data_IF_990247740087
#
_entry.id   IF_990247740087
#
_cell.length_a   1.000
_cell.length_b   1.000
_cell.length_c   1.000
_cell.angle_alpha   90.00
_cell.angle_beta   90.00
_cell.angle_gamma   90.00
#
_symmetry.space_group_name_H-M   'P 1'
#
loop_
_entity.id
_entity.type
_entity.pdbx_description
1 polymer ?
#
# COMPACT_ATOMS: atom_id res chain seq x y z
N UNK A 1 3.81 6.88 9.51
CA UNK A 1 3.99 8.40 8.59
C UNK A 1 3.22 8.24 7.46
N UNK A 2 4.00 8.03 6.36
CA UNK A 2 3.23 8.13 5.24
C UNK A 2 2.55 6.69 4.89
N UNK A 3 1.43 6.12 5.32
CA UNK A 3 1.05 5.03 5.21
C UNK A 3 0.71 4.61 3.43
N UNK A 4 -0.24 5.76 2.73
CA UNK A 4 -0.38 5.62 1.41
C UNK A 4 -1.46 4.31 1.36
N UNK A 5 -1.54 3.42 1.97
CA UNK A 5 -2.22 2.01 1.73
C UNK A 5 -2.82 1.48 3.48
N UNK A 6 -4.02 1.21 3.05
CA UNK A 6 -4.88 0.14 3.91
C UNK A 6 -3.84 -1.00 4.48
N UNK A 7 -3.30 -1.77 3.87
CA UNK A 7 -2.85 -3.09 4.15
C UNK A 7 -1.22 -3.05 4.98
N UNK A 8 -0.74 -1.57 4.43
CA UNK A 8 0.17 -1.21 5.71
C UNK A 8 -0.47 -0.49 6.74
N UNK A 9 -1.25 0.12 6.90
CA UNK A 9 -2.23 0.81 8.12
C UNK A 9 -2.64 -0.53 9.05
N UNK A 10 -3.12 -1.55 8.05
CA UNK A 10 -3.74 -2.41 8.98
C UNK A 10 -2.48 -3.55 9.70
N UNK A 11 -1.69 -3.79 8.84
CA UNK A 11 -0.11 -4.40 9.68
C UNK A 11 0.28 -3.60 10.82
N UNK A 12 0.52 -2.01 10.49
CA UNK A 12 0.89 -1.22 11.71
C UNK A 12 -0.29 -1.95 13.57
N UNK A 13 -1.32 -1.45 12.78
CA UNK A 13 -2.21 -1.54 13.66
C UNK A 13 -2.35 -3.07 14.59
N UNK A 14 -1.75 -4.35 13.90
CA UNK A 14 -1.76 -5.56 14.54
C UNK A 14 -0.60 -5.46 14.78
N UNK A 15 0.17 -4.94 14.62
CA UNK A 15 1.92 -4.74 15.44
C UNK A 15 1.88 -3.77 16.16
N UNK A 16 0.67 -3.22 16.90
CA UNK A 16 0.50 -2.52 17.85
C UNK A 16 1.60 -1.01 17.68
N UNK A 17 1.92 -0.51 16.50
CA UNK A 17 2.50 0.52 15.72
C UNK A 17 1.36 1.91 15.70
N UNK A 18 -0.22 1.68 15.35
CA UNK A 18 -1.04 2.83 15.49
C UNK A 18 -2.07 2.20 16.36
N UNK A 19 -2.81 3.40 16.65
CA UNK A 19 -4.06 2.97 17.56
C UNK A 19 -5.17 2.53 15.97
N UNK A 20 -6.13 1.36 17.00
CA UNK A 20 -7.49 1.13 15.51
C UNK A 20 -8.10 2.40 15.00
N UNK A 21 -8.32 3.51 15.85
CA UNK A 21 -8.99 4.55 16.03
C UNK A 21 -8.38 5.09 14.81
N UNK A 22 -7.10 5.84 14.85
CA UNK A 22 -6.49 6.64 13.93
C UNK A 22 -6.39 5.39 12.87
N UNK A 23 -6.01 4.01 12.74
CA UNK A 23 -5.95 3.61 11.69
C UNK A 23 -7.02 3.51 10.95
N UNK A 24 -8.28 3.50 11.60
CA UNK A 24 -9.81 4.01 10.63
C UNK A 24 -9.46 5.30 10.32
N UNK A 25 -9.19 6.21 10.85
CA UNK A 25 -9.36 7.87 10.03
C UNK A 25 -8.61 7.78 9.12
N UNK A 26 -7.20 6.98 8.98
CA UNK A 26 -6.18 6.57 8.32
C UNK A 26 -7.08 5.94 6.50
N UNK A 27 -7.77 4.88 6.76
CA UNK A 27 -8.53 4.17 5.57
C UNK A 27 -9.41 5.11 4.54
N UNK A 28 -10.11 5.49 5.91
CA UNK A 28 -10.36 7.01 5.23
C UNK A 28 -10.42 7.77 4.42
N UNK A 29 -9.14 8.35 4.84
CA UNK A 29 -8.60 9.57 3.97
C UNK A 29 -7.89 8.42 2.81
N UNK A 30 -7.25 7.49 2.62
CA UNK A 30 -6.52 6.82 1.73
C UNK A 30 -7.93 6.24 0.68
N UNK A 31 -8.64 6.03 1.02
CA UNK A 31 -9.79 5.56 0.10
C UNK A 31 -10.13 6.82 -0.20
N UNK A 32 -10.75 7.93 0.07
CA UNK A 32 -11.60 9.07 -0.36
C UNK A 32 -10.10 9.96 -1.70
N UNK A 33 -8.86 9.73 -0.46
CA UNK A 33 -7.93 10.11 -1.90
C UNK A 33 -7.61 9.69 -3.41
N UNK A 34 -7.77 8.19 -2.94
CA UNK A 34 -7.57 7.38 -4.40
C UNK A 34 -8.92 7.36 -5.17
N UNK A 35 -10.41 7.56 -4.88
CA UNK A 35 -10.93 7.97 -5.37
C UNK A 35 -11.33 9.61 -6.28
N UNK A 36 -10.57 10.58 -5.18
CA UNK A 36 -10.63 11.60 -6.13
C UNK A 36 -9.43 11.60 -7.04
N UNK A 37 -8.02 10.93 -6.88
CA UNK A 37 -7.36 10.87 -7.89
C UNK A 37 -7.91 10.16 -8.86
N UNK A 38 -8.95 8.94 -8.78
CA UNK A 38 -9.36 8.36 -10.12
C UNK A 38 -10.39 9.21 -10.91
N UNK A 39 -11.24 9.91 -10.23
CA UNK A 39 -11.92 11.22 -10.66
C UNK A 39 -11.49 12.37 -11.73
N UNK A 40 -10.16 12.55 -10.89
CA UNK A 40 -8.93 13.56 -11.76
C UNK A 40 -8.63 12.84 -12.83
N UNK A 41 -8.01 11.89 -12.54
CA UNK A 41 -7.33 11.22 -13.86
C UNK A 41 -8.74 10.93 -14.68
N UNK A 42 -9.51 10.47 -14.91
CA UNK A 42 -11.22 10.60 -15.60
C UNK A 42 -11.17 11.86 -16.09
N UNK A 43 -11.19 12.67 -15.22
CA UNK A 43 -11.04 14.39 -16.16
C UNK A 43 -10.05 14.81 -17.10
N UNK A 44 -8.99 14.62 -16.44
CA UNK A 44 -8.12 14.79 -17.60
C UNK A 44 -7.36 14.22 -18.61
N UNK A 45 -7.76 13.34 -18.54
CA UNK A 45 -8.17 12.44 -19.98
C UNK A 45 -9.38 12.55 -20.84
N UNK A 46 -9.94 13.48 -20.68
CA UNK A 46 -11.41 13.72 -21.36
C UNK A 46 -12.00 12.49 -21.28
N UNK A 47 -12.36 11.69 -19.91
CA UNK A 47 -13.44 10.47 -20.01
C UNK A 47 -12.67 9.23 -20.31
N UNK A 48 -11.47 8.85 -20.47
CA UNK A 48 -10.80 7.94 -20.59
C UNK A 48 -11.53 7.07 -19.34
N UNK A 49 -11.64 5.84 -20.07
CA UNK A 49 -12.23 4.72 -18.63
C UNK A 49 -10.32 5.00 -17.91
N UNK A 50 -11.05 4.49 -16.80
CA UNK A 50 -9.76 4.75 -15.43
C UNK A 50 -9.50 2.73 -15.99
N UNK A 51 -8.19 2.37 -15.62
CA UNK A 51 -7.82 0.85 -15.45
C UNK A 51 -8.31 0.28 -13.98
N UNK A 52 -8.71 -0.67 -14.18
CA UNK A 52 -9.46 -1.71 -12.83
C UNK A 52 -7.95 -2.64 -12.65
N UNK A 53 -7.65 -3.38 -11.04
CA UNK A 53 -6.97 -3.99 -11.38
C UNK A 53 -7.64 -5.30 -11.24
N UNK A 54 -7.11 -6.40 -11.88
CA UNK A 54 -7.94 -7.97 -11.94
C UNK A 54 -6.59 -9.20 -12.49
N UNK A 55 -7.08 -10.00 -12.08
CA UNK A 55 -6.27 -11.26 -12.38
C UNK A 55 -6.09 -11.41 -13.71
N UNK A 56 -4.88 -11.37 -14.15
CA UNK A 56 -4.72 -11.73 -15.94
C UNK A 56 -5.73 -12.98 -16.69
N UNK A 57 -6.13 -12.83 -17.72
CA UNK A 57 -6.31 -14.17 -18.11
C UNK A 57 -5.88 -15.67 -18.20
N UNK A 58 -6.06 -16.88 -17.41
CA UNK A 58 -6.13 -17.77 -17.41
C UNK A 58 -5.45 -18.08 -16.01
N UNK A 59 -5.59 -16.77 -15.05
CA UNK A 59 -5.03 -16.61 -13.82
C UNK A 59 -6.36 -16.97 -12.42
N UNK A 60 -6.29 -17.58 -11.75
CA UNK A 60 -7.51 -18.30 -11.01
C UNK A 60 -7.16 -17.49 -9.66
N UNK A 61 -8.48 -16.67 -8.97
CA UNK A 61 -8.74 -16.16 -7.66
C UNK A 61 -7.98 -16.50 -6.89
N UNK A 62 -7.24 -17.52 -6.73
CA UNK A 62 -6.68 -17.84 -5.41
C UNK A 62 -5.27 -18.20 -5.72
N UNK A 63 -5.16 -18.20 -6.87
CA UNK A 63 -3.33 -17.79 -7.44
C UNK A 63 -3.08 -16.37 -7.39
N UNK A 64 -4.21 -15.00 -8.05
CA UNK A 64 -4.14 -14.28 -7.46
C UNK A 64 -3.76 -13.61 -6.20
N UNK A 65 -5.16 -14.28 -5.46
CA UNK A 65 -4.88 -14.29 -3.96
C UNK A 65 -3.49 -14.25 -3.34
N UNK A 66 -2.97 -15.57 -3.46
CA UNK A 66 -1.79 -15.79 -2.80
C UNK A 66 -0.40 -14.04 -3.53
N UNK A 67 -0.33 -14.47 -4.71
CA UNK A 67 0.18 -13.28 -5.72
C UNK A 67 0.37 -12.21 -4.46
N UNK A 68 -1.12 -11.58 -4.35
CA UNK A 68 -1.32 -10.45 -3.01
C UNK A 68 -0.77 -10.72 -1.84
N UNK A 69 -0.65 -11.56 -1.44
CA UNK A 69 -0.20 -11.76 0.25
C UNK A 69 1.14 -11.92 -0.10
N UNK A 70 1.82 -12.26 -0.79
CA UNK A 70 3.18 -12.55 -0.65
C UNK A 70 4.12 -11.23 -0.92
N UNK A 71 3.33 -10.43 -2.30
CA UNK A 71 4.07 -8.75 -2.48
C UNK A 71 3.69 -8.17 -1.88
N UNK A 72 2.41 -8.12 -1.02
CA UNK A 72 1.83 -7.00 0.26
C UNK A 72 2.62 -7.52 1.48
N UNK A 73 3.11 -8.38 2.00
CA UNK A 73 3.84 -8.78 2.80
C UNK A 73 5.19 -8.32 2.33
N UNK A 74 5.98 -8.69 1.76
CA UNK A 74 7.32 -7.97 1.02
C UNK A 74 7.20 -6.68 1.66
N UNK A 75 6.11 -5.64 1.29
CA UNK A 75 5.73 -4.63 1.31
C UNK A 75 5.77 -4.02 2.58
N UNK A 76 4.71 -4.54 3.75
CA UNK A 76 4.64 -4.47 4.83
C UNK A 76 6.04 -4.81 5.58
N UNK A 77 6.37 -5.71 5.46
CA UNK A 77 7.68 -6.09 6.14
C UNK A 77 8.74 -5.10 5.76
N UNK A 78 8.83 -4.60 4.81
CA UNK A 78 9.94 -3.29 4.66
C UNK A 78 9.32 -2.36 5.15
N UNK A 79 8.42 -1.78 5.40
CA UNK A 79 8.05 -0.60 6.54
C UNK A 79 8.11 -1.24 8.04
N UNK A 80 7.86 -2.38 8.16
CA UNK A 80 8.87 -2.55 9.43
C UNK A 80 9.90 -3.34 10.12
N UNK A 81 10.78 -3.37 8.99
CA UNK A 81 12.49 -2.97 9.23
C UNK A 81 13.03 -1.89 8.85
N UNK A 82 12.67 -1.20 8.02
CA UNK A 82 12.83 0.26 7.79
C UNK A 82 12.33 1.38 8.58
N UNK A 83 10.78 1.72 8.44
CA UNK A 83 10.55 3.03 9.16
C UNK A 83 9.85 2.69 10.82
N UNK A 84 9.54 1.43 11.05
CA UNK A 84 9.08 1.07 12.59
C UNK A 84 10.06 0.54 13.89
N UNK A 85 10.62 -0.13 13.12
CA UNK A 85 11.95 -0.48 14.06
C UNK A 85 12.89 0.60 14.74
N UNK A 86 12.47 0.72 15.79
CA UNK A 86 13.70 1.26 17.07
C UNK A 86 15.28 1.25 16.53
N UNK A 87 15.36 0.08 16.17
CA UNK A 87 16.73 -0.16 16.37
C UNK A 87 17.05 0.08 14.26
N UNK A 88 16.45 -0.22 13.67
CA UNK A 88 16.62 0.44 12.26
C UNK A 88 18.00 1.21 11.97
N UNK A 89 18.47 2.26 12.74
CA UNK A 89 19.40 2.87 12.68
C UNK A 89 19.03 3.82 11.45
N UNK A 90 20.32 3.65 10.24
CA UNK A 90 20.56 4.54 9.00
C UNK A 90 20.04 4.44 8.03
N UNK A 91 19.22 3.02 7.97
CA UNK A 91 18.56 2.04 7.02
C UNK A 91 16.88 3.18 7.35
N UNK A 92 16.49 3.83 8.55
CA UNK A 92 15.47 4.23 8.47
C UNK A 92 15.55 5.88 7.71
N UNK A 93 16.94 6.72 7.08
CA UNK A 93 17.40 6.96 6.47
C UNK A 93 16.62 7.12 4.88
N UNK A 94 16.38 5.69 4.80
CA UNK A 94 16.25 5.71 3.37
C UNK A 94 14.68 4.43 2.88
N UNK A 95 14.23 4.66 4.12
CA UNK A 95 12.89 3.78 4.13
C UNK A 95 12.05 4.42 3.58
N UNK A 96 11.81 5.93 2.79
CA UNK A 96 10.48 6.09 1.98
C UNK A 96 11.05 5.38 0.69
N UNK A 97 12.48 5.98 -0.19
CA UNK A 97 12.59 5.31 -1.28
C UNK A 97 13.19 3.87 -1.14
N UNK A 98 13.08 3.26 0.31
CA UNK A 98 13.07 1.13 -0.10
C UNK A 98 11.69 0.62 -0.31
N UNK A 99 10.65 1.52 0.51
CA UNK A 99 9.18 1.22 0.26
C UNK A 99 8.89 1.62 -0.92
N UNK A 100 9.69 2.50 -1.84
CA UNK A 100 8.77 3.17 -2.87
C UNK A 100 9.25 1.84 -4.11
N UNK A 101 10.64 1.34 -4.13
CA UNK A 101 11.26 0.34 -4.75
C UNK A 101 10.53 -0.91 -4.19
N UNK A 102 10.26 -1.59 -3.51
CA UNK A 102 9.53 -2.50 -2.94
C UNK A 102 8.56 -3.06 -3.79
N UNK A 103 7.22 -1.58 -3.99
CA UNK A 103 6.29 -1.51 -4.93
C UNK A 103 6.57 -1.39 -6.06
N UNK A 104 7.61 -0.69 -6.82
CA UNK A 104 7.89 -0.72 -8.16
C UNK A 104 8.31 -2.06 -8.48
N UNK A 105 8.66 -3.18 -7.72
CA UNK A 105 9.11 -4.37 -8.17
C UNK A 105 8.20 -5.14 -7.83
N UNK A 106 6.76 -4.68 -7.34
CA UNK A 106 5.90 -5.92 -7.75
C UNK A 106 5.06 -5.73 -8.79
N UNK A 107 5.40 -4.96 -9.63
CA UNK A 107 4.38 -4.96 -10.46
C UNK A 107 4.74 -5.52 -12.06
#
# INVERSE_FOLDING_TARGET
GGHVNPAVTFGLAVGGQITIITGVFYWIAQLLGSVAASFLLSFVTGGLAVPIHGCADGVGAIQGMVMEIIITFALVYTVYGTACDPKKGDVGTIAPIAIGFIVGANI
#
